data_IF_254262299908
#
_entry.id   IF_254262299908
#
_cell.length_a   1.000
_cell.length_b   1.000
_cell.length_c   1.000
_cell.angle_alpha   90.00
_cell.angle_beta   90.00
_cell.angle_gamma   90.00
#
_symmetry.space_group_name_H-M   'P 1'
#
loop_
_entity.id
_entity.type
_entity.pdbx_description
1 polymer ?
#
# COMPACT_ATOMS: atom_id res chain seq x y z
N UNK A 1 -19.08 58.38 0.87
CA UNK A 1 -19.64 57.07 0.83
C UNK A 1 -18.89 56.16 2.09
N UNK A 2 -19.73 56.45 3.51
CA UNK A 2 -19.30 55.67 4.49
C UNK A 2 -19.00 54.65 4.76
N UNK A 3 -17.88 54.02 5.53
CA UNK A 3 -17.61 52.75 5.88
C UNK A 3 -17.72 52.97 7.33
N UNK A 4 -18.77 52.11 7.78
CA UNK A 4 -19.43 51.97 9.47
C UNK A 4 -18.20 50.53 9.50
N UNK A 5 -16.71 50.59 10.03
CA UNK A 5 -16.12 49.62 10.70
C UNK A 5 -16.84 49.33 11.73
N UNK A 6 -17.79 48.16 12.48
CA UNK A 6 -17.83 47.67 13.39
C UNK A 6 -17.50 46.79 14.30
N UNK A 7 -16.77 47.19 15.21
CA UNK A 7 -15.51 46.15 15.85
C UNK A 7 -16.70 45.32 17.12
N UNK A 8 -16.38 44.38 16.64
CA UNK A 8 -17.23 43.10 17.50
C UNK A 8 -16.28 42.37 18.05
N UNK A 9 -15.62 42.93 19.12
CA UNK A 9 -15.11 41.84 20.44
C UNK A 9 -15.90 40.66 20.95
N UNK A 10 -15.66 39.30 20.27
CA UNK A 10 -15.95 38.56 21.25
C UNK A 10 -15.47 37.96 22.43
N UNK A 11 -16.56 37.98 23.36
CA UNK A 11 -16.28 37.07 24.64
C UNK A 11 -15.93 35.65 24.60
N UNK A 12 -14.76 35.47 25.62
CA UNK A 12 -14.78 34.24 26.15
C UNK A 12 -15.06 34.57 27.45
N UNK A 13 -15.71 33.37 27.82
CA UNK A 13 -16.43 33.04 29.12
C UNK A 13 -15.27 32.32 30.73
N UNK A 14 -15.52 32.92 31.29
CA UNK A 14 -15.99 32.09 32.70
C UNK A 14 -15.53 32.35 34.10
N UNK A 15 -16.82 31.98 35.20
CA UNK A 15 -16.38 31.53 36.64
C UNK A 15 -16.31 32.74 37.23
N UNK A 16 -17.63 32.87 38.17
CA UNK A 16 -17.18 32.88 39.33
C UNK A 16 -17.37 34.79 40.03
N UNK A 17 -18.22 34.67 41.55
CA UNK A 17 -18.44 35.70 42.04
C UNK A 17 -18.61 36.97 42.16
N UNK A 18 -19.34 37.60 42.53
CA UNK A 18 -20.04 38.42 43.10
C UNK A 18 -19.85 40.28 42.40
N UNK A 19 -21.08 40.51 42.79
CA UNK A 19 -21.75 42.01 42.14
C UNK A 19 -20.41 43.07 42.30
N UNK A 20 -19.80 43.49 41.26
CA UNK A 20 -19.43 44.69 40.68
C UNK A 20 -20.01 45.47 39.58
N UNK A 21 -20.88 46.37 39.91
CA UNK A 21 -21.46 47.55 38.88
C UNK A 21 -20.66 48.13 38.54
N UNK A 22 -19.62 47.57 37.07
CA UNK A 22 -18.83 48.42 36.45
C UNK A 22 -20.02 49.51 35.63
N UNK A 23 -20.09 50.68 36.52
CA UNK A 23 -20.81 52.39 35.53
C UNK A 23 -19.71 52.25 34.29
N UNK A 24 -20.60 51.99 33.21
CA UNK A 24 -20.31 52.25 31.71
C UNK A 24 -19.97 53.83 31.44
N UNK A 25 -18.76 54.10 32.05
CA UNK A 25 -18.40 56.13 31.40
C UNK A 25 -18.62 55.70 29.82
N UNK A 26 -19.94 56.05 29.46
CA UNK A 26 -19.60 56.92 27.59
C UNK A 26 -19.59 58.01 27.95
N UNK A 27 -18.39 58.51 27.17
CA UNK A 27 -17.42 58.97 26.56
C UNK A 27 -18.12 59.57 25.35
N UNK A 28 -19.53 60.19 25.41
CA UNK A 28 -20.18 60.68 24.06
C UNK A 28 -20.11 61.67 23.49
N UNK A 29 -18.96 62.78 24.15
CA UNK A 29 -18.29 64.00 23.37
C UNK A 29 -17.14 63.93 23.25
N UNK A 30 -16.24 63.98 22.02
CA UNK A 30 -14.98 64.30 21.95
C UNK A 30 -14.75 66.04 22.06
N UNK A 31 -13.72 66.03 22.91
CA UNK A 31 -13.41 67.32 24.27
C UNK A 31 -13.51 68.34 22.60
N UNK A 32 -13.72 69.94 22.63
CA UNK A 32 -13.82 70.52 22.33
C UNK A 32 -12.10 71.38 21.19
N UNK A 33 -11.29 70.94 22.46
CA UNK A 33 -9.63 70.99 22.30
C UNK A 33 -9.32 69.96 21.07
N UNK A 34 -9.67 69.01 21.38
CA UNK A 34 -9.30 68.02 20.26
C UNK A 34 -9.59 68.22 18.90
N UNK A 35 -10.86 68.60 19.05
CA UNK A 35 -11.61 69.20 17.50
C UNK A 35 -10.72 70.61 16.65
N UNK A 36 -10.38 71.52 17.86
CA UNK A 36 -10.10 72.17 17.35
C UNK A 36 -8.64 72.36 17.09
N UNK A 37 -7.86 71.30 17.38
CA UNK A 37 -6.55 70.75 17.05
C UNK A 37 -6.28 70.14 16.15
N UNK A 38 -7.22 69.41 16.15
CA UNK A 38 -7.87 68.53 14.56
C UNK A 38 -8.17 69.40 13.32
N UNK A 39 -8.22 70.78 13.21
CA UNK A 39 -8.51 71.76 12.28
C UNK A 39 -7.52 72.67 12.28
N UNK A 40 -6.78 73.17 12.72
CA UNK A 40 -5.13 73.61 13.49
C UNK A 40 -4.73 73.01 12.17
N UNK A 41 -4.23 71.63 12.81
CA UNK A 41 -3.54 70.52 11.82
C UNK A 41 -3.98 70.22 10.63
N UNK A 42 -5.26 70.33 10.27
CA UNK A 42 -5.73 69.90 8.72
C UNK A 42 -5.60 71.35 7.90
N UNK A 43 -5.55 72.44 8.81
CA UNK A 43 -4.82 73.66 7.95
C UNK A 43 -3.10 73.97 8.02
N UNK A 44 -2.32 73.12 8.82
CA UNK A 44 -0.94 73.42 8.22
C UNK A 44 -0.59 72.53 7.10
N UNK A 45 -1.68 71.15 7.41
CA UNK A 45 -1.17 70.33 6.16
C UNK A 45 -1.66 70.75 4.70
N UNK A 46 -2.59 71.27 4.92
CA UNK A 46 -3.07 71.90 3.43
C UNK A 46 -2.25 73.05 2.92
N UNK A 47 -1.33 73.79 4.10
CA UNK A 47 -0.04 74.61 3.44
C UNK A 47 0.74 74.36 3.35
N UNK A 48 1.51 72.87 3.93
CA UNK A 48 2.94 72.17 3.72
C UNK A 48 3.13 71.95 2.95
N UNK A 49 2.18 71.76 1.63
CA UNK A 49 2.85 71.14 0.29
C UNK A 49 1.74 71.69 -0.73
N UNK A 50 2.17 72.38 -1.51
CA UNK A 50 1.42 72.73 -2.92
C UNK A 50 1.57 72.32 -3.35
N UNK A 51 0.03 71.81 -4.36
CA UNK A 51 0.29 71.17 -5.64
C UNK A 51 1.36 71.71 -7.19
N UNK A 52 2.17 72.27 -7.14
CA UNK A 52 3.34 72.71 -7.12
C UNK A 52 4.35 71.93 -7.08
N UNK A 53 4.36 72.14 -5.31
CA UNK A 53 5.35 71.35 -4.71
C UNK A 53 5.86 69.76 -5.47
N UNK A 54 4.48 69.33 -5.34
CA UNK A 54 3.92 67.94 -5.52
C UNK A 54 4.25 67.32 -6.94
N UNK A 55 3.82 68.71 -7.97
CA UNK A 55 3.92 68.63 -9.22
C UNK A 55 5.57 68.09 -9.55
N UNK A 56 6.29 69.17 -8.78
CA UNK A 56 7.53 69.53 -9.09
C UNK A 56 8.45 68.07 -8.69
N UNK A 57 8.01 67.65 -7.06
CA UNK A 57 8.86 66.51 -6.97
C UNK A 57 8.40 65.05 -7.50
N UNK A 58 7.11 65.29 -8.24
CA UNK A 58 6.47 63.91 -9.21
C UNK A 58 7.38 63.85 -10.48
N UNK A 59 8.08 65.33 -10.99
CA UNK A 59 8.99 65.69 -12.27
C UNK A 59 10.02 64.98 -11.92
N UNK A 60 10.64 65.82 -10.95
CA UNK A 60 11.94 64.76 -10.69
C UNK A 60 12.17 63.31 -10.05
N UNK A 61 10.99 62.82 -9.62
CA UNK A 61 11.07 61.35 -9.07
C UNK A 61 10.82 60.41 -10.73
N UNK A 62 9.99 61.16 -12.09
CA UNK A 62 9.92 60.37 -13.05
C UNK A 62 11.26 60.59 -13.73
N UNK A 63 11.79 61.70 -13.89
CA UNK A 63 13.27 61.78 -13.66
C UNK A 63 14.44 61.08 -13.85
N UNK A 64 14.09 60.76 -12.86
CA UNK A 64 14.88 60.19 -11.80
C UNK A 64 15.07 58.74 -12.09
N UNK A 65 13.95 58.06 -12.31
CA UNK A 65 13.68 56.97 -12.64
C UNK A 65 13.80 56.10 -13.94
N UNK A 66 13.73 57.35 -15.14
CA UNK A 66 13.90 57.22 -16.34
C UNK A 66 15.73 57.29 -16.77
N UNK A 67 16.45 57.69 -15.84
CA UNK A 67 17.98 58.26 -15.71
C UNK A 67 18.60 56.59 -15.20
N UNK A 68 17.83 55.92 -14.02
CA UNK A 68 18.02 55.12 -13.48
C UNK A 68 17.95 53.46 -14.71
N UNK A 69 16.74 53.50 -15.19
CA UNK A 69 16.24 52.98 -16.32
C UNK A 69 17.43 53.09 -17.86
N UNK A 70 17.81 54.27 -17.41
CA UNK A 70 19.31 54.45 -18.66
C UNK A 70 20.36 54.27 -18.70
N UNK A 71 20.84 54.29 -17.47
CA UNK A 71 21.71 53.90 -16.90
C UNK A 71 22.87 52.82 -17.53
N UNK A 72 23.49 53.01 -18.40
CA UNK A 72 24.10 51.54 -19.22
C UNK A 72 24.33 50.17 -17.85
N UNK A 73 24.38 49.44 -18.41
CA UNK A 73 24.32 48.39 -17.44
C UNK A 73 23.35 48.03 -16.37
N UNK A 74 22.35 48.96 -16.35
CA UNK A 74 20.93 48.44 -15.12
C UNK A 74 20.08 47.33 -15.61
N UNK A 75 19.66 47.35 -17.10
CA UNK A 75 18.92 46.02 -17.48
C UNK A 75 19.74 44.79 -17.81
N UNK A 76 21.23 44.86 -17.57
CA UNK A 76 21.81 43.60 -17.42
C UNK A 76 22.09 43.05 -16.22
N UNK A 77 22.29 43.88 -15.43
CA UNK A 77 22.47 43.70 -13.47
C UNK A 77 21.23 42.81 -13.40
N UNK A 78 19.54 43.57 -13.84
CA UNK A 78 18.31 43.21 -13.47
C UNK A 78 18.50 41.96 -13.76
N UNK A 79 18.44 41.61 -14.99
CA UNK A 79 18.43 40.03 -16.00
C UNK A 79 19.62 39.22 -15.19
N UNK A 80 20.48 39.45 -14.67
CA UNK A 80 21.48 38.85 -14.25
C UNK A 80 21.34 38.50 -12.59
N UNK A 81 20.47 39.34 -11.96
CA UNK A 81 19.91 38.99 -10.85
C UNK A 81 18.57 38.60 -10.92
N UNK A 82 17.91 38.78 -11.82
CA UNK A 82 16.34 37.36 -12.11
C UNK A 82 17.10 36.23 -12.69
N UNK A 83 17.93 35.91 -12.92
CA UNK A 83 18.63 34.65 -13.53
C UNK A 83 19.02 33.84 -12.09
N UNK A 84 19.72 35.00 -11.80
CA UNK A 84 20.59 34.19 -10.43
C UNK A 84 19.79 33.41 -9.35
N UNK A 85 18.21 34.68 -9.36
CA UNK A 85 17.12 33.99 -8.12
C UNK A 85 16.54 32.95 -9.21
N UNK A 86 16.42 32.59 -10.45
CA UNK A 86 15.13 31.85 -10.99
C UNK A 86 16.53 30.30 -10.23
N UNK A 87 17.78 30.86 -10.97
CA UNK A 87 18.37 29.23 -10.66
C UNK A 87 18.59 28.79 -9.07
N UNK A 88 18.37 29.46 -7.90
CA UNK A 88 18.43 29.61 -6.75
C UNK A 88 17.07 28.87 -6.40
N UNK A 89 15.77 29.37 -6.73
CA UNK A 89 14.41 28.91 -6.52
C UNK A 89 14.22 27.48 -7.01
N UNK A 90 15.20 27.11 -8.59
CA UNK A 90 15.13 25.80 -9.08
C UNK A 90 15.98 24.85 -8.38
N UNK A 91 17.41 25.33 -7.65
CA UNK A 91 17.67 24.30 -6.61
C UNK A 91 17.10 24.21 -5.72
N UNK A 92 16.51 24.99 -4.75
CA UNK A 92 15.50 24.78 -3.80
C UNK A 92 14.31 24.17 -3.98
N UNK A 93 13.38 24.50 -5.10
CA UNK A 93 12.51 22.87 -5.68
C UNK A 93 13.42 21.55 -5.41
N UNK A 94 14.60 21.66 -6.65
CA UNK A 94 15.37 20.30 -6.63
C UNK A 94 15.29 19.71 -5.51
N UNK A 95 15.67 20.06 -3.95
CA UNK A 95 15.88 19.84 -3.07
C UNK A 95 15.21 19.14 -2.16
N UNK A 96 13.62 19.92 -2.19
CA UNK A 96 12.51 20.02 -1.49
C UNK A 96 11.91 18.47 -2.74
N UNK A 97 11.88 18.23 -3.95
CA UNK A 97 11.16 16.87 -4.51
C UNK A 97 12.36 16.09 -3.73
N UNK A 98 13.17 16.18 -3.95
CA UNK A 98 13.92 14.77 -3.65
C UNK A 98 14.05 14.70 -2.15
N UNK A 99 13.59 15.13 -1.12
CA UNK A 99 13.45 14.90 0.07
C UNK A 99 12.40 14.33 0.35
N UNK A 100 10.81 15.05 -0.66
CA UNK A 100 9.50 14.26 -1.24
C UNK A 100 9.32 12.85 -1.32
N UNK A 101 10.59 12.75 -2.40
CA UNK A 101 10.33 10.86 -3.02
C UNK A 101 11.16 10.48 -1.62
N UNK A 102 12.01 10.73 -0.99
CA UNK A 102 12.81 10.29 0.00
C UNK A 102 11.38 9.46 1.13
N UNK A 103 10.84 10.58 1.75
CA UNK A 103 9.84 10.81 2.63
C UNK A 103 8.89 9.38 1.87
N UNK A 104 8.04 9.95 0.83
CA UNK A 104 6.90 8.56 0.01
C UNK A 104 7.83 7.05 0.36
N UNK A 105 9.19 7.26 -0.16
CA UNK A 105 9.66 5.72 -0.45
C UNK A 105 9.85 5.62 0.89
N UNK A 106 10.11 5.83 1.82
CA UNK A 106 9.86 5.38 3.14
C UNK A 106 9.22 5.36 3.55
N UNK A 107 8.09 5.99 3.75
CA UNK A 107 7.17 5.74 4.39
C UNK A 107 6.08 4.50 3.43
N UNK A 108 6.22 4.53 2.42
CA UNK A 108 5.56 3.52 1.55
C UNK A 108 6.36 1.51 1.51
N UNK A 109 7.67 1.78 2.09
CA UNK A 109 8.42 0.70 2.70
C UNK A 109 8.23 0.64 4.55
N UNK A 110 7.95 1.42 5.15
CA UNK A 110 6.80 0.80 6.35
C UNK A 110 5.69 0.54 5.97
N UNK A 111 4.86 1.43 5.29
CA UNK A 111 3.46 0.42 5.34
C UNK A 111 3.88 -0.90 4.59
N UNK A 112 4.44 -1.19 3.79
CA UNK A 112 4.51 -2.32 3.48
C UNK A 112 5.04 -3.67 4.47
N UNK A 113 6.20 -3.27 5.16
CA UNK A 113 6.95 -4.11 6.52
C UNK A 113 5.87 -4.85 7.18
N UNK A 114 4.84 -3.32 7.56
CA UNK A 114 4.06 -3.41 8.25
C UNK A 114 2.61 -4.26 7.80
N UNK A 115 2.64 -4.13 6.35
CA UNK A 115 1.44 -5.35 6.11
C UNK A 115 2.15 -6.39 5.96
N UNK A 116 3.35 -6.81 5.78
CA UNK A 116 4.00 -8.57 5.81
C UNK A 116 3.88 -8.79 6.97
N UNK A 117 3.88 -8.30 8.31
CA UNK A 117 4.24 -8.74 9.64
C UNK A 117 3.00 -8.96 9.91
N UNK A 118 1.37 -8.07 9.45
CA UNK A 118 0.31 -9.03 9.85
C UNK A 118 -0.04 -10.08 8.72
N UNK A 119 0.25 -10.41 7.48
CA UNK A 119 -0.19 -11.30 6.96
C UNK A 119 0.96 -12.68 7.63
N UNK A 120 2.14 -12.41 7.67
CA UNK A 120 3.09 -13.56 8.85
C UNK A 120 1.81 -14.21 9.87
N UNK A 121 1.73 -12.73 10.76
CA UNK A 121 0.79 -13.39 11.51
C UNK A 121 -0.71 -14.27 11.40
N UNK A 122 -1.63 -13.32 10.61
CA UNK A 122 -2.61 -14.10 10.09
C UNK A 122 -2.61 -15.28 9.68
N UNK A 123 -1.19 -15.73 8.88
CA UNK A 123 -1.43 -16.74 8.26
C UNK A 123 -0.50 -18.10 9.35
N UNK A 124 0.29 -17.64 10.40
CA UNK A 124 0.75 -18.46 11.02
C UNK A 124 -0.43 -18.60 12.39
N UNK A 125 -1.90 -17.82 12.31
CA UNK A 125 -2.51 -17.84 13.51
C UNK A 125 -3.45 -19.27 12.53
N UNK A 126 -3.97 -18.60 11.37
CA UNK A 126 -4.29 -19.73 10.62
C UNK A 126 -4.14 -21.32 10.62
N UNK A 127 -2.87 -21.55 10.32
CA UNK A 127 -2.31 -22.48 10.53
C UNK A 127 -2.01 -23.15 11.91
N UNK A 128 -1.87 -22.33 12.98
CA UNK A 128 -2.17 -22.89 14.25
C UNK A 128 -3.30 -23.27 14.91
N UNK A 129 -4.68 -22.79 14.27
CA UNK A 129 -6.03 -22.99 14.64
C UNK A 129 -6.23 -24.13 13.60
N UNK A 130 -5.39 -24.61 12.51
CA UNK A 130 -6.31 -25.45 11.81
C UNK A 130 -5.52 -26.55 12.22
N UNK A 131 -4.21 -26.57 12.73
CA UNK A 131 -3.56 -27.96 13.64
C UNK A 131 -4.43 -28.07 14.70
N UNK A 132 -4.48 -27.23 15.73
CA UNK A 132 -5.31 -27.52 16.82
C UNK A 132 -6.43 -28.08 16.55
N UNK A 133 -7.60 -27.67 15.77
CA UNK A 133 -8.76 -28.45 15.11
C UNK A 133 -8.54 -29.82 14.67
N UNK A 134 -7.33 -30.29 13.76
CA UNK A 134 -6.94 -31.14 13.61
C UNK A 134 -6.73 -32.64 14.76
N UNK A 135 -5.69 -31.92 15.49
CA UNK A 135 -5.02 -32.60 16.61
C UNK A 135 -6.73 -33.31 17.14
N UNK A 136 -7.17 -32.23 17.73
CA UNK A 136 -8.71 -32.87 18.69
C UNK A 136 -9.47 -33.52 17.84
N UNK A 137 -9.51 -33.47 16.29
CA UNK A 137 -10.08 -34.59 15.46
C UNK A 137 -9.39 -35.62 15.50
N UNK A 138 -8.35 -35.78 15.23
CA UNK A 138 -7.54 -36.73 15.94
C UNK A 138 -7.58 -37.87 17.20
N UNK A 139 -7.35 -36.56 18.46
CA UNK A 139 -7.63 -37.04 19.43
C UNK A 139 -9.35 -38.08 19.78
N UNK A 140 -10.32 -37.01 19.10
CA UNK A 140 -11.62 -37.89 19.18
C UNK A 140 -11.82 -39.04 18.68
N UNK A 141 -10.96 -39.41 17.03
CA UNK A 141 -10.98 -40.55 16.36
C UNK A 141 -10.30 -41.70 17.22
N UNK A 142 -9.00 -41.20 17.59
CA UNK A 142 -8.38 -42.13 18.39
C UNK A 142 -9.74 -42.85 19.96
N UNK A 143 -10.04 -42.40 20.29
CA UNK A 143 -11.17 -42.04 21.90
C UNK A 143 -12.38 -43.73 21.07
N UNK A 144 -12.95 -42.98 19.87
CA UNK A 144 -13.69 -44.16 19.38
C UNK A 144 -13.04 -45.18 18.61
N UNK A 145 -12.29 -45.13 18.15
CA UNK A 145 -11.66 -46.80 17.68
C UNK A 145 -11.04 -47.18 18.84
N UNK A 146 -10.61 -47.22 19.92
CA UNK A 146 -10.09 -47.90 21.06
C UNK A 146 -12.04 -48.26 21.58
N UNK A 147 -13.14 -47.50 21.50
CA UNK A 147 -14.07 -48.12 22.21
C UNK A 147 -14.93 -49.01 20.95
N UNK A 148 -14.61 -49.04 19.98
CA UNK A 148 -14.68 -50.31 18.96
C UNK A 148 -13.71 -51.23 18.87
N UNK A 149 -12.85 -51.12 20.02
CA UNK A 149 -12.09 -52.52 19.81
C UNK A 149 -11.11 -52.65 18.86
N UNK A 150 -10.55 -51.22 17.92
CA UNK A 150 -9.88 -51.31 16.96
C UNK A 150 -8.05 -50.87 17.20
N UNK A 151 -7.67 -51.09 17.91
CA UNK A 151 -6.53 -51.03 19.01
C UNK A 151 -5.10 -50.65 17.61
N UNK A 152 -5.31 -50.81 16.36
CA UNK A 152 -4.64 -51.03 15.14
C UNK A 152 -4.76 -49.45 14.76
N UNK A 153 -5.73 -49.26 14.37
CA UNK A 153 -6.33 -47.79 14.37
C UNK A 153 -6.07 -46.99 15.03
N UNK A 154 -5.97 -47.00 16.20
CA UNK A 154 -5.93 -46.24 17.30
C UNK A 154 -4.77 -45.76 17.50
N UNK A 155 -3.51 -46.73 17.13
CA UNK A 155 -2.37 -46.71 17.15
C UNK A 155 -1.27 -45.76 16.01
N UNK A 156 -2.62 -46.12 14.63
CA UNK A 156 -2.03 -45.22 13.80
C UNK A 156 -2.21 -43.97 13.45
N UNK A 157 -3.63 -43.54 14.15
CA UNK A 157 -4.27 -42.26 14.86
C UNK A 157 -3.06 -41.66 16.08
N UNK A 158 -3.13 -42.43 17.18
CA UNK A 158 -1.41 -42.16 17.92
C UNK A 158 -0.29 -41.66 17.09
N UNK A 159 0.23 -42.28 16.45
CA UNK A 159 1.23 -42.12 15.84
C UNK A 159 0.86 -40.63 14.82
N UNK A 160 -0.25 -40.57 14.30
CA UNK A 160 -0.01 -39.40 13.33
C UNK A 160 0.05 -38.30 14.19
N UNK A 161 -1.02 -37.93 15.11
CA UNK A 161 -1.17 -36.95 16.46
C UNK A 161 0.15 -36.51 16.72
N UNK A 162 1.17 -37.87 17.50
CA UNK A 162 2.58 -37.49 17.41
C UNK A 162 3.69 -36.22 16.21
N UNK A 163 3.57 -37.39 14.94
CA UNK A 163 3.78 -36.29 14.08
C UNK A 163 3.42 -34.81 14.25
N UNK A 164 2.40 -34.36 14.20
CA UNK A 164 1.80 -33.20 14.18
C UNK A 164 2.33 -32.71 15.39
N UNK A 165 2.75 -33.05 16.76
CA UNK A 165 3.24 -32.01 17.72
C UNK A 165 4.40 -32.23 18.07
N UNK A 166 5.22 -32.26 16.81
CA UNK A 166 7.17 -32.41 16.58
C UNK A 166 7.98 -33.10 17.47
N UNK A 167 6.79 -34.14 18.36
CA UNK A 167 7.39 -34.94 19.48
C UNK A 167 8.16 -35.98 18.65
N UNK A 168 9.51 -36.01 19.35
CA UNK A 168 10.54 -37.33 18.51
C UNK A 168 9.45 -38.49 18.46
N UNK A 169 9.71 -38.91 17.30
CA UNK A 169 8.97 -40.56 17.01
C UNK A 169 9.59 -41.65 17.14
N UNK A 170 10.77 -41.55 17.79
CA UNK A 170 11.85 -42.20 17.84
C UNK A 170 12.03 -43.64 18.55
N UNK A 171 10.24 -43.65 19.24
CA UNK A 171 10.32 -45.08 20.46
C UNK A 171 9.01 -46.02 19.56
N UNK A 172 8.56 -45.53 18.34
CA UNK A 172 7.23 -46.46 17.80
C UNK A 172 7.74 -47.41 16.71
N UNK A 173 8.49 -46.59 15.53
CA UNK A 173 8.69 -46.84 14.21
C UNK A 173 10.07 -47.43 14.46
N UNK A 174 9.39 -48.83 14.34
CA UNK A 174 10.76 -50.15 14.25
C UNK A 174 9.51 -50.88 13.07
N UNK A 175 8.47 -50.96 12.80
CA UNK A 175 7.56 -51.93 12.24
C UNK A 175 7.06 -51.44 11.27
N UNK A 176 6.72 -50.16 10.50
CA UNK A 176 5.86 -49.95 9.46
C UNK A 176 6.27 -48.76 8.42
N UNK A 177 7.46 -49.52 7.82
CA UNK A 177 8.67 -49.14 6.79
C UNK A 177 8.34 -50.23 5.57
N UNK A 178 6.98 -50.13 5.26
CA UNK A 178 6.69 -50.73 3.66
C UNK A 178 4.94 -50.31 3.17
N UNK A 179 5.09 -49.40 3.23
CA UNK A 179 4.01 -48.76 2.11
C UNK A 179 4.13 -47.17 2.37
N UNK A 180 3.86 -46.09 1.04
CA UNK A 180 3.60 -46.13 -0.66
C UNK A 180 3.99 -45.63 -0.95
N UNK A 181 4.25 -46.36 -2.30
CA UNK A 181 4.67 -45.45 -3.49
C UNK A 181 3.06 -44.88 -4.12
N UNK A 182 3.01 -43.83 -3.77
CA UNK A 182 1.79 -43.09 -3.99
C UNK A 182 2.54 -41.82 -4.83
N UNK A 183 2.18 -41.68 -6.30
CA UNK A 183 2.13 -39.58 -6.29
C UNK A 183 1.77 -38.46 -5.20
N UNK A 184 3.04 -38.10 -4.92
CA UNK A 184 2.86 -36.37 -3.79
C UNK A 184 1.92 -35.67 -4.80
N UNK A 185 0.91 -35.12 -3.87
CA UNK A 185 0.44 -33.84 -4.75
C UNK A 185 0.55 -32.72 -3.60
N UNK A 186 1.49 -31.51 -3.93
CA UNK A 186 1.65 -30.27 -2.84
C UNK A 186 0.65 -29.59 -3.83
N UNK A 187 -0.27 -29.08 -2.59
CA UNK A 187 -1.10 -27.99 -3.21
C UNK A 187 -1.01 -26.58 -2.70
N UNK A 188 -1.20 -25.76 -3.11
CA UNK A 188 -1.74 -24.27 -2.39
C UNK A 188 -3.27 -23.89 -3.11
N UNK A 189 -3.86 -23.76 -1.77
CA UNK A 189 -5.24 -23.37 -1.68
C UNK A 189 -5.67 -21.67 -1.88
N UNK A 190 -4.33 -21.24 -1.51
CA UNK A 190 -4.60 -19.54 -1.22
C UNK A 190 -4.92 -18.60 -2.68
N UNK A 191 -6.00 -18.14 -2.57
CA UNK A 191 -6.56 -17.57 -3.65
C UNK A 191 -5.47 -16.17 -4.39
N UNK A 192 -5.23 -16.16 -5.67
CA UNK A 192 -3.98 -15.31 -6.06
C UNK A 192 -4.95 -14.46 -7.11
N UNK A 193 -4.47 -13.50 -7.89
CA UNK A 193 -4.71 -12.50 -8.52
C UNK A 193 -3.82 -12.07 -9.54
N UNK A 194 -3.56 -12.56 -10.81
CA UNK A 194 -2.49 -12.16 -11.77
C UNK A 194 -3.32 -10.91 -12.58
N UNK A 195 -3.18 -9.47 -12.40
CA UNK A 195 -3.14 -8.70 -13.21
C UNK A 195 -4.51 -7.82 -12.47
N UNK A 196 -4.50 -6.66 -12.93
CA UNK A 196 -5.66 -4.77 -12.69
C UNK A 196 -4.37 -4.63 -11.42
N UNK A 197 -4.91 -3.32 -11.85
CA UNK A 197 -4.57 -1.59 -10.48
C UNK A 197 -3.61 -1.89 -9.67
N UNK A 198 -2.05 -2.26 -9.85
CA UNK A 198 -1.06 -2.08 -8.95
C UNK A 198 -1.23 -3.50 -7.67
N UNK A 199 -2.20 -4.44 -8.17
CA UNK A 199 -2.17 -5.31 -7.08
C UNK A 199 -1.20 -6.60 -7.89
N UNK A 200 -0.08 -6.65 -7.02
CA UNK A 200 1.01 -7.80 -7.36
C UNK A 200 0.73 -8.80 -6.39
N UNK A 201 0.01 -8.76 -5.38
CA UNK A 201 0.07 -9.15 -4.21
C UNK A 201 0.55 -10.84 -3.91
N UNK A 202 -0.20 -11.92 -4.79
CA UNK A 202 -0.39 -12.71 -4.28
C UNK A 202 -0.25 -13.94 -5.67
N UNK A 203 0.67 -13.53 -6.68
CA UNK A 203 1.18 -14.02 -7.54
C UNK A 203 2.41 -14.87 -7.56
N UNK A 204 2.87 -15.67 -6.24
CA UNK A 204 3.67 -16.21 -6.42
C UNK A 204 2.90 -17.61 -5.29
N UNK A 205 3.54 -18.11 -5.36
CA UNK A 205 3.00 -19.84 -4.69
C UNK A 205 4.10 -20.54 -4.56
N UNK A 206 4.48 -20.97 -2.96
CA UNK A 206 5.56 -21.34 -2.91
C UNK A 206 5.44 -22.78 -2.29
N UNK A 207 6.24 -23.80 -2.61
CA UNK A 207 6.41 -25.44 -2.51
C UNK A 207 7.68 -25.74 -1.64
N UNK A 208 7.52 -26.93 -1.09
CA UNK A 208 8.65 -27.44 -0.39
C UNK A 208 8.58 -28.66 -0.73
N UNK A 209 9.56 -29.39 -1.56
CA UNK A 209 9.09 -30.61 -2.06
C UNK A 209 10.47 -31.91 -1.18
N UNK A 210 9.87 -32.59 -0.77
CA UNK A 210 10.70 -33.35 0.16
C UNK A 210 11.76 -34.42 -0.56
N UNK A 211 11.14 -34.71 -1.81
CA UNK A 211 11.42 -35.69 -2.85
C UNK A 211 11.21 -35.21 -3.90
N UNK A 212 11.85 -35.93 -4.97
CA UNK A 212 11.51 -35.85 -6.62
C UNK A 212 10.81 -37.40 -7.30
N UNK A 213 10.18 -36.90 -8.73
CA UNK A 213 9.64 -38.20 -8.90
C UNK A 213 10.70 -38.19 -10.56
N UNK A 214 9.81 -39.32 -11.07
CA UNK A 214 10.46 -38.97 -12.66
C UNK A 214 9.68 -38.58 -13.59
N UNK A 215 8.47 -38.08 -12.76
CA UNK A 215 7.30 -37.28 -13.57
C UNK A 215 7.25 -36.18 -12.54
N UNK A 216 6.58 -34.80 -13.27
CA UNK A 216 6.49 -34.11 -12.22
C UNK A 216 5.48 -33.01 -13.25
N UNK A 217 4.15 -32.93 -12.30
CA UNK A 217 3.23 -31.59 -13.09
C UNK A 217 2.94 -30.79 -12.48
N UNK A 218 3.17 -29.51 -12.79
CA UNK A 218 2.39 -27.82 -12.48
C UNK A 218 0.65 -28.34 -12.58
N UNK A 219 -0.31 -28.11 -12.07
CA UNK A 219 -1.90 -27.65 -12.38
C UNK A 219 -1.93 -26.80 -11.69
N UNK A 220 -2.75 -25.54 -12.09
CA UNK A 220 -3.59 -24.62 -12.10
C UNK A 220 -4.88 -24.77 -12.59
N UNK A 221 -5.86 -23.73 -11.50
CA UNK A 221 -7.39 -23.55 -11.74
C UNK A 221 -7.51 -21.96 -11.48
N UNK A 222 -7.68 -21.51 -12.69
CA UNK A 222 -8.03 -19.96 -12.69
C UNK A 222 -8.75 -19.61 -13.86
N UNK A 223 -9.38 -18.25 -13.63
CA UNK A 223 -10.38 -17.61 -14.94
C UNK A 223 -10.21 -16.30 -14.67
N UNK A 224 -10.39 -15.95 -15.85
CA UNK A 224 -10.63 -14.12 -15.90
C UNK A 224 -11.94 -13.84 -16.11
N UNK A 225 -12.09 -12.76 -15.88
CA UNK A 225 -13.86 -12.45 -15.33
C UNK A 225 -14.62 -12.48 -16.61
N UNK A 226 -15.48 -11.81 -16.16
CA UNK A 226 -16.50 -11.22 -17.69
C UNK A 226 -16.33 -11.56 -19.20
N UNK A 227 -14.94 -10.72 -19.71
CA UNK A 227 -14.53 -11.12 -21.02
C UNK A 227 -13.77 -12.46 -21.46
N UNK A 228 -13.67 -12.72 -20.41
CA UNK A 228 -11.94 -13.81 -21.17
C UNK A 228 -10.98 -13.48 -21.52
N UNK A 229 -10.69 -11.94 -21.23
CA UNK A 229 -9.53 -11.44 -22.18
C UNK A 229 -8.28 -11.29 -21.08
N UNK A 230 -7.96 -12.05 -21.00
CA UNK A 230 -6.76 -12.68 -20.18
C UNK A 230 -5.74 -13.10 -20.36
N UNK A 231 -4.81 -12.81 -20.46
CA UNK A 231 -3.10 -13.41 -20.87
C UNK A 231 -2.04 -13.30 -19.92
N UNK A 232 -1.23 -14.91 -19.43
CA UNK A 232 -0.03 -14.05 -18.87
C UNK A 232 0.57 -15.64 -19.51
N UNK A 233 1.74 -15.68 -18.37
CA UNK A 233 2.71 -16.66 -18.30
C UNK A 233 3.04 -16.91 -16.98
N UNK A 234 3.20 -18.76 -16.69
CA UNK A 234 3.92 -19.31 -15.80
C UNK A 234 5.19 -19.61 -16.01
N UNK A 235 5.50 -19.27 -14.61
CA UNK A 235 7.69 -19.49 -14.50
C UNK A 235 7.76 -19.94 -13.30
N UNK A 236 8.46 -21.56 -13.30
CA UNK A 236 8.53 -22.29 -12.36
C UNK A 236 10.28 -21.09 -11.92
N UNK A 237 10.25 -21.23 -10.34
CA UNK A 237 11.88 -20.98 -9.93
C UNK A 237 12.19 -21.82 -9.33
N UNK A 238 13.45 -22.47 -9.37
CA UNK A 238 14.04 -24.11 -8.68
C UNK A 238 14.91 -23.33 -7.38
N UNK A 239 15.14 -24.15 -6.41
CA UNK A 239 15.72 -24.23 -5.28
C UNK A 239 17.27 -23.19 -6.08
N UNK A 240 17.89 -23.31 -7.25
CA UNK A 240 18.72 -22.66 -7.64
C UNK A 240 18.58 -21.53 -7.90
N UNK A 241 17.52 -21.04 -8.03
CA UNK A 241 17.34 -19.62 -8.59
C UNK A 241 17.36 -19.59 -9.69
N UNK A 242 17.00 -20.80 -10.52
CA UNK A 242 16.70 -20.85 -12.12
C UNK A 242 14.95 -20.73 -12.49
N UNK A 243 14.86 -19.58 -13.20
CA UNK A 243 13.58 -19.20 -13.62
C UNK A 243 13.20 -19.62 -14.85
N UNK A 244 12.08 -20.97 -14.96
CA UNK A 244 11.87 -21.43 -16.42
C UNK A 244 10.30 -21.07 -16.55
N UNK A 245 10.14 -20.33 -17.98
CA UNK A 245 8.48 -20.24 -18.49
C UNK A 245 8.12 -21.83 -18.72
N UNK A 246 7.23 -22.57 -17.89
CA UNK A 246 6.34 -23.62 -18.11
C UNK A 246 5.41 -23.56 -18.50
N UNK A 247 4.23 -22.46 -18.16
CA UNK A 247 3.23 -22.73 -18.85
C UNK A 247 2.67 -21.42 -19.66
N UNK A 248 1.57 -21.32 -20.39
CA UNK A 248 0.73 -19.83 -20.58
C UNK A 248 -0.41 -19.70 -20.22
N UNK A 249 -1.35 -18.71 -19.95
CA UNK A 249 -2.77 -19.00 -20.27
C UNK A 249 -3.21 -17.56 -21.21
N UNK A 250 -4.62 -18.28 -22.21
CA UNK A 250 -5.17 -17.01 -22.91
C UNK A 250 -6.50 -17.50 -22.40
N UNK A 251 -7.24 -16.65 -23.26
CA UNK A 251 -8.76 -16.47 -23.35
C UNK A 251 -9.64 -18.14 -23.29
N UNK A 252 -9.28 -18.82 -24.55
CA UNK A 252 -9.37 -20.17 -25.06
C UNK A 252 -9.09 -21.01 -23.85
N UNK A 253 -7.83 -20.78 -22.84
CA UNK A 253 -7.96 -22.09 -22.17
C UNK A 253 -8.50 -21.57 -20.89
N UNK A 254 -9.38 -20.74 -20.67
CA UNK A 254 -10.09 -20.24 -19.04
C UNK A 254 -11.90 -20.52 -19.71
N UNK A 255 -11.58 -21.12 -20.74
CA UNK A 255 -13.54 -21.52 -20.57
C UNK A 255 -13.71 -22.52 -19.67
N UNK A 256 -15.06 -22.15 -18.93
CA UNK A 256 -15.72 -22.49 -18.11
C UNK A 256 -16.87 -22.37 -17.66
N UNK A 257 -17.97 -23.21 -17.61
CA UNK A 257 -19.44 -22.75 -17.30
C UNK A 257 -19.64 -21.34 -16.94
N UNK A 258 -21.24 -20.90 -17.57
CA UNK A 258 -21.29 -19.73 -17.19
C UNK A 258 -21.16 -19.23 -16.16
N UNK A 259 -20.37 -17.52 -16.52
CA UNK A 259 -20.19 -16.60 -15.04
C UNK A 259 -20.70 -16.38 -14.02
N UNK A 260 -22.33 -16.82 -13.75
CA UNK A 260 -23.25 -16.60 -12.71
C UNK A 260 -22.77 -17.97 -11.42
N UNK A 261 -21.98 -18.71 -11.44
CA UNK A 261 -22.31 -19.72 -10.84
C UNK A 261 -21.09 -20.80 -10.23
N UNK A 262 -19.82 -20.19 -10.64
CA UNK A 262 -18.72 -20.52 -10.17
C UNK A 262 -18.58 -20.14 -8.34
N UNK A 263 -18.21 -21.45 -7.35
CA UNK A 263 -18.47 -21.36 -6.58
C UNK A 263 -16.87 -22.36 -5.93
N UNK A 264 -16.36 -22.81 -6.52
CA UNK A 264 -15.17 -24.05 -6.14
C UNK A 264 -14.27 -24.07 -7.43
N UNK A 265 -12.73 -24.46 -6.87
CA UNK A 265 -11.77 -24.38 -8.28
C UNK A 265 -12.11 -25.78 -8.89
N UNK A 266 -13.52 -26.68 -8.42
CA UNK A 266 -13.92 -28.16 -9.52
C UNK A 266 -14.39 -27.16 -10.16
N UNK A 267 -14.95 -25.88 -10.84
CA UNK A 267 -15.99 -25.69 -11.88
C UNK A 267 -15.16 -24.93 -12.59
N UNK A 268 -13.68 -24.46 -12.57
CA UNK A 268 -12.93 -24.40 -13.57
C UNK A 268 -12.11 -25.27 -14.13
N UNK A 269 -12.01 -25.33 -15.68
CA UNK A 269 -10.81 -25.99 -16.29
C UNK A 269 -9.52 -25.77 -15.78
N UNK A 270 -8.67 -27.14 -15.37
CA UNK A 270 -7.48 -27.11 -14.78
C UNK A 270 -6.14 -26.95 -15.66
N UNK A 271 -5.45 -25.86 -16.19
CA UNK A 271 -4.18 -26.03 -16.73
C UNK A 271 -3.11 -26.37 -16.77
N UNK A 272 -2.70 -27.47 -17.23
CA UNK A 272 -1.22 -28.52 -16.74
C UNK A 272 -0.10 -28.20 -17.68
N UNK A 273 1.22 -28.40 -16.98
CA UNK A 273 2.13 -28.48 -18.07
C UNK A 273 3.21 -29.58 -17.19
N UNK A 274 3.25 -30.07 -17.83
CA UNK A 274 4.93 -30.74 -17.62
C UNK A 274 6.23 -30.09 -17.15
N UNK A 275 6.86 -30.28 -15.95
CA UNK A 275 7.69 -29.96 -15.32
C UNK A 275 8.81 -30.80 -14.55
N UNK A 276 8.72 -31.91 -15.49
CA UNK A 276 9.81 -33.07 -15.11
C UNK A 276 11.26 -32.75 -15.28
N UNK A 277 11.31 -31.97 -16.30
CA UNK A 277 12.83 -31.40 -16.89
C UNK A 277 13.13 -30.57 -15.97
N UNK A 278 12.10 -29.89 -14.89
CA UNK A 278 12.58 -28.27 -13.95
C UNK A 278 12.83 -29.02 -12.70
N UNK A 279 12.24 -30.08 -11.99
CA UNK A 279 12.25 -30.64 -11.42
C UNK A 279 13.13 -31.97 -10.37
N UNK A 280 14.32 -31.21 -10.51
CA UNK A 280 15.44 -31.78 -10.61
C UNK A 280 16.21 -32.47 -9.04
N UNK A 281 15.51 -31.67 -8.02
CA UNK A 281 16.14 -32.01 -6.52
C UNK A 281 14.95 -31.73 -5.65
N UNK A 282 15.16 -32.19 -4.18
CA UNK A 282 14.34 -31.20 -3.35
C UNK A 282 14.54 -29.86 -3.19
N UNK A 283 14.06 -29.32 -2.37
CA UNK A 283 13.89 -28.18 -2.11
C UNK A 283 12.66 -27.07 -2.33
N UNK A 284 12.77 -26.43 -2.56
CA UNK A 284 11.82 -24.75 -1.63
C UNK A 284 11.70 -24.43 -3.65
N UNK A 285 10.92 -24.88 -3.99
CA UNK A 285 10.02 -24.61 -5.49
C UNK A 285 8.96 -23.00 -5.56
N UNK A 286 9.11 -21.96 -6.52
CA UNK A 286 8.49 -21.30 -6.50
C UNK A 286 7.58 -20.89 -7.79
N UNK A 287 5.98 -20.64 -8.00
CA UNK A 287 5.35 -20.85 -9.56
C UNK A 287 4.90 -19.32 -8.99
N UNK A 288 5.18 -18.78 -10.57
CA UNK A 288 5.31 -17.26 -10.26
C UNK A 288 3.92 -16.78 -11.87
N UNK A 289 2.92 -16.67 -11.61
CA UNK A 289 2.04 -15.81 -12.52
C UNK A 289 2.41 -14.47 -12.80
N UNK A 290 2.62 -14.32 -13.86
CA UNK A 290 3.11 -13.02 -14.55
C UNK A 290 1.95 -12.77 -15.43
N UNK A 291 1.02 -11.91 -15.39
CA UNK A 291 0.17 -11.36 -16.60
C UNK A 291 0.92 -10.41 -17.58
N UNK A 292 0.14 -10.42 -18.94
CA UNK A 292 1.16 -9.94 -19.97
C UNK A 292 0.38 -8.67 -20.43
N UNK A 293 -1.09 -9.19 -20.52
CA UNK A 293 -2.17 -8.36 -21.35
C UNK A 293 -3.52 -8.56 -21.04
N UNK A 294 -4.66 -7.78 -21.92
CA UNK A 294 -6.20 -8.11 -21.70
C UNK A 294 -6.82 -7.11 -20.35
N UNK A 295 -8.16 -6.76 -20.69
CA UNK A 295 -8.78 -5.64 -20.07
C UNK A 295 -8.65 -6.61 -18.47
N UNK A 296 -9.02 -7.65 -17.94
CA UNK A 296 -9.36 -8.66 -17.03
C UNK A 296 -8.26 -9.60 -15.92
N UNK A 297 -8.24 -9.45 -14.79
CA UNK A 297 -7.27 -10.40 -14.49
C UNK A 297 -7.71 -11.56 -14.15
N UNK A 298 -6.59 -12.23 -14.18
CA UNK A 298 -6.26 -13.84 -14.21
C UNK A 298 -6.84 -14.25 -12.57
N UNK A 299 -8.16 -14.32 -12.04
CA UNK A 299 -8.35 -15.14 -11.19
C UNK A 299 -7.56 -17.04 -10.10
N UNK A 300 -6.80 -16.97 -9.69
CA UNK A 300 -6.10 -17.97 -9.02
C UNK A 300 -6.54 -18.28 -8.06
N UNK A 301 -7.26 -20.05 -8.02
CA UNK A 301 -8.06 -20.93 -7.39
C UNK A 301 -7.44 -21.71 -6.68
N UNK A 302 -6.28 -22.60 -7.16
CA UNK A 302 -5.87 -23.21 -6.40
C UNK A 302 -4.43 -24.08 -7.45
N UNK A 303 -3.37 -23.96 -6.83
CA UNK A 303 -2.22 -24.12 -7.69
C UNK A 303 -1.44 -26.07 -7.19
N UNK A 304 -1.12 -26.64 -7.69
CA UNK A 304 -0.39 -27.84 -7.52
C UNK A 304 0.65 -28.16 -8.10
N UNK A 305 1.57 -29.20 -7.29
CA UNK A 305 2.83 -29.92 -8.06
C UNK A 305 2.48 -31.24 -7.64
N UNK A 306 2.32 -32.54 -8.96
CA UNK A 306 2.21 -33.42 -8.70
C UNK A 306 3.64 -34.53 -8.93
N UNK A 307 3.75 -35.39 -8.15
CA UNK A 307 5.02 -35.72 -8.26
C UNK A 307 4.98 -37.64 -8.62
#
# INVERSE_FOLDING_TARGET
MGWKGMLVLGALLLLGADNVSASVITIDKEPVQLVELRKAYEAELKTAATPEDIATTQEEYEQAKKNLSAAEGYGQKLSSLEAAKQKEIEAINGKYLKEQAKLDASTRKAIEERFEKKLAELKNRGVAKTSNSYQAKLEKLEKELVGKNDLAGALVVQVERQKMSGAPVAAIVKTASAAGKGNAVHVSSVRGLAGAAGNIANNIYVFTLDRIGSQAKLVFYGYGNRTGDSHGKVYLLGPDGSRTEVAQWQPDLLRGPKVSDFKSYTDVQPISADISSQVKQPGQYRVEFQYTDGDEAFNIYRVEIQI
#
